data_IF_611011479507
#
_entry.id   IF_611011479507
#
_cell.length_a   1.000
_cell.length_b   1.000
_cell.length_c   1.000
_cell.angle_alpha   90.00
_cell.angle_beta   90.00
_cell.angle_gamma   90.00
#
_symmetry.space_group_name_H-M   'P 1'
#
loop_
_entity.id
_entity.type
_entity.pdbx_description
1 polymer ?
#
# COMPACT_ATOMS: atom_id res chain seq x y z
N UNK A 1 22.21 5.29 37.10
CA UNK A 1 21.15 6.65 37.04
C UNK A 1 21.89 7.25 36.09
N UNK A 2 21.69 6.99 34.66
CA UNK A 2 22.19 8.55 33.76
C UNK A 2 21.11 7.55 32.12
N UNK A 3 20.05 8.30 32.49
CA UNK A 3 19.13 8.13 30.83
C UNK A 3 19.97 9.23 29.96
N UNK A 4 20.01 9.24 29.16
CA UNK A 4 19.67 10.25 27.86
C UNK A 4 19.73 9.69 26.69
N UNK A 5 18.35 9.88 25.52
CA UNK A 5 18.16 9.85 24.33
C UNK A 5 18.60 9.84 23.54
N UNK A 6 18.83 9.49 22.66
CA UNK A 6 18.81 9.60 20.80
C UNK A 6 18.14 8.87 20.07
N UNK A 7 16.65 9.57 19.69
CA UNK A 7 15.80 9.60 18.40
C UNK A 7 16.70 9.50 17.81
N UNK A 8 16.32 8.16 16.41
CA UNK A 8 17.11 8.23 15.35
C UNK A 8 15.73 8.00 14.16
N UNK A 9 15.37 9.16 14.01
CA UNK A 9 14.68 9.02 12.62
C UNK A 9 14.79 8.45 11.07
N UNK A 10 14.37 8.23 11.01
CA UNK A 10 14.56 7.13 9.47
C UNK A 10 14.80 7.86 8.23
N UNK A 11 15.85 8.42 7.52
CA UNK A 11 16.77 9.62 6.90
C UNK A 11 16.13 9.17 5.27
N UNK A 12 15.85 9.71 4.73
CA UNK A 12 15.11 9.69 3.33
C UNK A 12 15.66 9.66 2.20
N UNK A 13 16.05 8.90 1.13
CA UNK A 13 16.50 9.20 -0.15
C UNK A 13 18.40 9.20 -0.33
N UNK A 14 18.21 7.83 -1.81
CA UNK A 14 18.19 8.38 -3.03
C UNK A 14 18.46 6.87 -4.01
N UNK A 15 16.90 6.95 -4.48
CA UNK A 15 16.79 6.25 -6.01
C UNK A 15 17.60 5.47 -6.64
N UNK A 16 17.26 3.92 -6.56
CA UNK A 16 17.20 3.88 -8.26
C UNK A 16 16.08 3.46 -8.87
N UNK A 17 15.77 4.60 -10.16
CA UNK A 17 14.31 4.57 -10.87
C UNK A 17 14.12 3.40 -11.68
N UNK A 18 13.25 2.40 -10.19
CA UNK A 18 12.23 1.25 -10.20
C UNK A 18 10.88 1.99 -9.41
N UNK A 19 9.83 1.99 -9.59
CA UNK A 19 8.61 2.56 -9.26
C UNK A 19 8.45 1.78 -7.94
N UNK A 20 8.54 2.45 -7.20
CA UNK A 20 7.95 1.90 -5.71
C UNK A 20 6.49 1.47 -5.59
N UNK A 21 6.27 0.35 -6.24
CA UNK A 21 5.03 -0.07 -6.21
C UNK A 21 4.66 -1.51 -5.94
N UNK A 22 3.45 -1.89 -5.24
CA UNK A 22 3.21 -3.60 -5.46
C UNK A 22 2.26 -3.89 -6.54
N UNK A 23 2.72 -4.62 -7.32
CA UNK A 23 1.84 -6.08 -8.15
C UNK A 23 1.40 -6.71 -7.72
N UNK A 24 0.10 -6.71 -8.34
CA UNK A 24 -1.25 -7.41 -7.20
C UNK A 24 -1.56 -8.43 -8.87
N UNK A 25 -1.85 -9.22 -8.95
CA UNK A 25 -2.40 -10.19 -9.88
C UNK A 25 -4.21 -10.50 -9.36
N UNK A 26 -4.79 -9.99 -9.61
CA UNK A 26 -6.52 -11.51 -9.08
C UNK A 26 -6.55 -12.00 -9.72
N UNK A 27 -6.25 -13.46 -9.31
CA UNK A 27 -6.54 -14.63 -10.28
C UNK A 27 -8.52 -14.95 -10.34
N UNK A 28 -8.96 -13.94 -9.80
CA UNK A 28 -10.78 -13.93 -10.04
C UNK A 28 -10.51 -13.67 -11.39
N UNK A 29 -10.62 -12.61 -12.27
CA UNK A 29 -10.37 -11.78 -13.58
C UNK A 29 -9.38 -12.25 -14.21
N UNK A 30 -7.86 -12.96 -13.94
CA UNK A 30 -6.78 -13.02 -14.33
C UNK A 30 -5.81 -11.54 -14.99
N UNK A 31 -6.46 -10.37 -14.33
CA UNK A 31 -5.75 -9.20 -14.85
C UNK A 31 -4.91 -8.56 -13.99
N UNK A 32 -3.62 -7.93 -14.65
CA UNK A 32 -2.90 -7.40 -13.54
C UNK A 32 -2.61 -5.80 -13.44
N UNK A 33 -2.22 -5.56 -11.70
CA UNK A 33 -2.62 -3.88 -11.53
C UNK A 33 -0.95 -3.45 -10.85
N UNK A 34 -0.99 -2.52 -11.17
CA UNK A 34 0.29 -1.95 -10.14
C UNK A 34 -0.35 -0.39 -9.26
N UNK A 35 -0.30 -0.82 -7.59
CA UNK A 35 -0.37 0.26 -6.54
C UNK A 35 0.68 0.76 -6.06
N UNK A 36 0.46 2.44 -6.27
CA UNK A 36 1.37 3.01 -5.87
C UNK A 36 2.01 2.82 -4.26
N UNK A 37 3.52 2.60 -3.83
CA UNK A 37 3.88 2.83 -2.84
C UNK A 37 4.01 4.29 -2.14
N UNK A 38 3.38 4.68 -1.21
CA UNK A 38 3.23 6.05 -0.93
C UNK A 38 4.16 6.00 0.75
N UNK A 39 5.24 6.67 1.39
CA UNK A 39 5.78 6.89 2.41
C UNK A 39 5.75 5.52 2.93
N UNK A 40 6.03 4.30 2.34
CA UNK A 40 5.35 2.89 2.70
C UNK A 40 4.61 1.97 2.90
N UNK A 41 3.52 2.80 2.41
CA UNK A 41 1.97 2.17 2.70
C UNK A 41 1.07 2.40 1.14
N UNK A 42 0.48 1.46 1.20
CA UNK A 42 -0.60 1.55 -0.28
C UNK A 42 -2.10 2.58 0.13
N UNK A 43 -2.60 2.92 -0.23
CA UNK A 43 -4.00 3.48 -0.05
C UNK A 43 -4.85 2.57 -0.22
N UNK A 44 -5.81 2.60 0.66
CA UNK A 44 -7.19 1.50 0.53
C UNK A 44 -7.36 1.39 -0.47
N UNK A 45 -8.03 2.91 -0.90
CA UNK A 45 -8.92 3.44 -2.26
C UNK A 45 -8.18 2.69 -3.87
N UNK A 46 -7.14 2.62 -3.66
CA UNK A 46 -6.48 1.90 -5.02
C UNK A 46 -7.14 0.65 -5.12
N UNK A 47 -7.37 0.00 -4.07
CA UNK A 47 -7.72 -1.54 -4.44
C UNK A 47 -8.91 -1.35 -5.78
N UNK A 48 -10.13 -0.24 -5.12
CA UNK A 48 -11.26 -0.24 -5.64
C UNK A 48 -10.78 -0.37 -7.65
N UNK A 49 -9.73 0.07 -7.93
CA UNK A 49 -9.85 -0.25 -9.63
C UNK A 49 -9.63 -1.88 -9.29
N UNK A 50 -9.64 -2.83 -8.72
CA UNK A 50 -9.78 -4.07 -9.14
C UNK A 50 -10.99 -4.35 -8.88
N UNK A 51 -11.72 -5.07 -9.91
CA UNK A 51 -13.30 -5.07 -10.06
C UNK A 51 -13.34 -6.38 -10.65
N UNK A 52 -14.74 -7.46 -10.16
CA UNK A 52 -15.01 -8.52 -11.33
C UNK A 52 -15.85 -8.05 -12.10
N UNK A 53 -16.77 -7.34 -11.68
CA UNK A 53 -17.80 -6.59 -12.90
C UNK A 53 -17.44 -5.05 -12.98
N UNK A 54 -17.60 -4.50 -14.04
CA UNK A 54 -17.95 -2.79 -14.36
C UNK A 54 -18.87 -1.93 -13.12
N UNK A 55 -20.01 -2.67 -12.47
CA UNK A 55 -20.46 -2.22 -11.91
C UNK A 55 -20.03 -2.15 -10.63
N UNK A 56 -19.21 -2.79 -10.39
CA UNK A 56 -18.86 -3.17 -8.52
C UNK A 56 -17.84 -1.88 -8.05
N UNK A 57 -18.13 -1.43 -6.91
CA UNK A 57 -17.25 -0.76 -6.01
C UNK A 57 -15.63 -1.09 -5.88
N UNK A 58 -15.63 -2.40 -6.20
CA UNK A 58 -14.03 -2.95 -6.45
C UNK A 58 -13.12 -3.56 -5.21
N UNK A 59 -12.83 -3.97 -4.96
CA UNK A 59 -12.11 -4.89 -4.02
C UNK A 59 -12.04 -3.88 -2.26
N UNK A 60 -12.47 -4.24 -1.44
CA UNK A 60 -12.20 -3.63 -0.68
C UNK A 60 -11.52 -4.45 0.15
N UNK A 61 -10.58 -3.76 1.38
CA UNK A 61 -9.65 -3.56 2.34
C UNK A 61 -10.38 -4.08 3.74
N UNK A 62 -10.56 -5.50 4.48
CA UNK A 62 -11.06 -5.13 5.64
C UNK A 62 -10.17 -4.86 6.70
N UNK A 63 -10.47 -4.21 7.66
CA UNK A 63 -9.42 -4.01 8.89
C UNK A 63 -10.73 -4.16 9.88
N UNK A 64 -10.53 -5.39 10.83
CA UNK A 64 -11.83 -5.20 12.23
C UNK A 64 -11.23 -3.58 13.19
N UNK A 65 -10.05 -3.91 13.36
CA UNK A 65 -9.93 -2.90 14.29
C UNK A 65 -9.54 -1.55 13.71
N UNK A 66 -9.43 -1.13 12.64
CA UNK A 66 -9.06 0.27 12.37
C UNK A 66 -7.82 0.64 12.39
N UNK A 67 -6.98 -0.06 12.65
CA UNK A 67 -5.83 0.21 13.31
C UNK A 67 -4.85 0.23 12.17
N UNK A 68 -4.82 0.05 10.50
CA UNK A 68 -3.74 0.04 9.76
C UNK A 68 -4.51 0.98 8.65
N UNK A 69 -5.99 1.09 8.31
CA UNK A 69 -6.76 2.03 7.35
C UNK A 69 -7.09 3.31 7.56
#
# INVERSE_FOLDING_TARGET
MTEESQSTGNGRGTTAAGAESLSVTDNRTGQSYEVEIEDGTVRAMDFRQIKVDEDDFGLMTYDPGYSNT
#
